data_IF_912355799174
#
_entry.id   IF_912355799174
#
_cell.length_a   1.000
_cell.length_b   1.000
_cell.length_c   1.000
_cell.angle_alpha   90.00
_cell.angle_beta   90.00
_cell.angle_gamma   90.00
#
_symmetry.space_group_name_H-M   'P 1'
#
loop_
_entity.id
_entity.type
_entity.pdbx_description
1 polymer ?
#
# COMPACT_ATOMS: atom_id res chain seq x y z
N UNK A 1 29.47 42.05 73.23
CA UNK A 1 28.09 42.81 73.56
C UNK A 1 27.04 42.67 72.29
N UNK A 2 26.48 40.72 72.27
CA UNK A 2 25.47 40.16 71.95
C UNK A 2 25.54 40.25 70.14
N UNK A 3 25.68 39.23 69.62
CA UNK A 3 25.97 38.73 68.34
C UNK A 3 24.10 38.27 68.75
N UNK A 4 23.10 38.81 68.11
CA UNK A 4 21.43 38.10 67.61
C UNK A 4 21.46 38.16 65.89
N UNK A 5 21.35 37.25 65.71
CA UNK A 5 21.09 36.46 64.60
C UNK A 5 19.50 36.42 64.72
N UNK A 6 18.78 37.15 64.51
CA UNK A 6 17.42 36.58 64.44
C UNK A 6 17.09 36.04 63.39
N UNK A 7 17.14 34.47 63.97
CA UNK A 7 16.75 33.16 62.73
C UNK A 7 15.34 33.69 61.94
N UNK A 8 14.88 33.54 60.43
CA UNK A 8 14.01 33.85 60.11
C UNK A 8 12.69 33.25 60.27
N UNK A 9 11.65 33.85 60.70
CA UNK A 9 10.61 33.64 61.05
C UNK A 9 10.01 32.26 59.93
N UNK A 10 10.31 31.33 60.61
CA UNK A 10 9.19 29.98 59.82
C UNK A 10 7.51 30.17 59.49
N UNK A 11 7.20 30.18 58.61
CA UNK A 11 5.70 30.72 57.84
C UNK A 11 5.09 30.10 58.76
N UNK A 12 3.56 31.04 59.25
CA UNK A 12 2.58 30.06 60.15
C UNK A 12 2.29 29.08 59.46
N UNK A 13 2.04 28.17 60.65
CA UNK A 13 0.93 26.41 59.78
C UNK A 13 0.40 26.69 59.28
N UNK A 14 -1.04 27.68 59.21
CA UNK A 14 -2.19 28.49 58.50
C UNK A 14 -1.76 28.76 56.82
N UNK A 15 -0.59 29.19 56.73
CA UNK A 15 -0.04 29.23 54.97
C UNK A 15 0.72 28.72 54.71
N UNK A 16 1.00 27.38 55.26
CA UNK A 16 1.36 25.98 54.92
C UNK A 16 0.39 25.37 53.80
N UNK A 17 -0.98 25.61 54.63
CA UNK A 17 -1.91 24.33 54.53
C UNK A 17 -2.87 25.47 53.23
N UNK A 18 -2.87 26.75 53.24
CA UNK A 18 -2.54 27.69 51.96
C UNK A 18 -2.21 27.43 50.61
N UNK A 19 -0.66 26.89 50.95
CA UNK A 19 0.08 26.81 49.58
C UNK A 19 -0.51 25.61 49.35
N UNK A 20 -0.58 24.26 49.68
CA UNK A 20 -0.51 23.23 49.58
C UNK A 20 -2.23 23.11 48.91
N UNK A 21 -3.46 23.35 49.80
CA UNK A 21 -4.63 23.71 48.24
C UNK A 21 -4.45 24.29 47.59
N UNK A 22 -3.67 25.12 47.42
CA UNK A 22 -3.43 25.67 46.14
C UNK A 22 -2.62 25.15 45.11
N UNK A 23 -1.78 24.28 45.43
CA UNK A 23 -1.35 23.52 44.64
C UNK A 23 -1.97 22.58 43.87
N UNK A 24 -3.03 21.53 45.02
CA UNK A 24 -3.62 20.62 44.61
C UNK A 24 -4.27 21.16 43.46
N UNK A 25 -5.43 22.17 44.12
CA UNK A 25 -5.76 22.66 42.88
C UNK A 25 -5.85 22.88 41.41
N UNK A 26 -4.02 23.62 41.16
CA UNK A 26 -3.34 23.95 40.58
C UNK A 26 -2.98 22.81 39.51
N UNK A 27 -2.89 21.19 40.22
CA UNK A 27 -2.59 20.30 39.57
C UNK A 27 -3.97 19.71 39.12
N UNK A 28 -4.80 19.61 40.14
CA UNK A 28 -6.33 19.09 39.63
C UNK A 28 -6.72 19.66 38.14
N UNK A 29 -6.37 21.26 38.24
CA UNK A 29 -7.03 21.58 36.45
C UNK A 29 -5.68 21.52 36.24
N UNK A 30 -4.54 21.64 35.84
CA UNK A 30 -3.64 21.05 34.76
C UNK A 30 -3.75 19.66 34.33
N UNK A 31 -4.47 18.85 35.22
CA UNK A 31 -4.71 16.97 34.87
C UNK A 31 -6.61 17.27 34.42
N UNK A 32 -6.88 18.24 34.58
CA UNK A 32 -8.23 18.25 33.84
C UNK A 32 -8.14 18.59 32.09
N UNK A 33 -7.48 19.65 32.56
CA UNK A 33 -7.15 20.33 31.22
C UNK A 33 -6.15 19.20 30.18
N UNK A 34 -5.77 18.59 30.37
CA UNK A 34 -4.68 17.91 29.45
C UNK A 34 -4.86 16.80 29.25
N UNK A 35 -6.28 16.48 30.15
CA UNK A 35 -6.87 14.77 30.16
C UNK A 35 -7.59 14.60 29.14
N UNK A 36 -8.62 15.95 28.30
CA UNK A 36 -8.69 15.51 27.01
C UNK A 36 -7.94 15.43 25.62
N UNK A 37 -7.00 16.34 25.56
CA UNK A 37 -5.89 15.96 24.58
C UNK A 37 -4.84 14.68 24.61
N UNK A 38 -4.94 13.81 25.49
CA UNK A 38 -3.99 12.77 25.74
C UNK A 38 -5.63 11.68 25.11
N UNK A 39 -6.47 11.51 25.60
CA UNK A 39 -7.24 10.49 25.51
C UNK A 39 -7.66 10.88 23.75
N UNK A 40 -7.89 12.24 23.18
CA UNK A 40 -7.78 12.32 21.83
C UNK A 40 -7.05 11.58 21.20
N UNK A 41 -5.82 12.03 21.49
CA UNK A 41 -4.17 11.23 20.68
C UNK A 41 -4.38 9.72 21.13
N UNK A 42 -4.72 9.10 21.95
CA UNK A 42 -4.65 7.51 22.18
C UNK A 42 -6.19 7.15 21.08
N UNK A 43 -7.22 7.61 21.28
CA UNK A 43 -8.40 7.19 20.19
C UNK A 43 -7.88 7.56 18.63
N UNK A 44 -7.10 8.33 18.46
CA UNK A 44 -6.30 8.43 16.85
C UNK A 44 -5.66 7.57 16.89
N UNK A 45 -4.37 6.88 17.37
CA UNK A 45 -3.85 6.17 17.53
C UNK A 45 -4.27 4.61 17.67
N UNK A 46 -4.82 4.31 18.05
CA UNK A 46 -6.04 2.73 17.85
C UNK A 46 -6.70 3.15 16.68
N UNK A 47 -6.90 3.85 16.09
CA UNK A 47 -7.40 3.94 14.72
C UNK A 47 -6.71 3.48 14.05
N UNK A 48 -5.53 4.39 13.69
CA UNK A 48 -4.27 4.30 12.66
C UNK A 48 -3.86 2.91 12.78
N UNK A 49 -3.72 2.34 14.11
CA UNK A 49 -3.03 1.10 14.03
C UNK A 49 -4.39 -0.10 13.33
N UNK A 50 -5.66 0.35 13.94
CA UNK A 50 -6.81 -0.20 13.16
C UNK A 50 -6.82 -0.66 11.98
N UNK A 51 -6.81 0.39 11.41
CA UNK A 51 -6.32 0.45 10.22
C UNK A 51 -4.97 -0.38 9.05
N UNK A 52 -4.14 0.41 10.23
CA UNK A 52 -2.73 -0.46 9.35
C UNK A 52 -3.06 -1.87 9.99
N UNK A 53 -3.69 -2.31 10.74
CA UNK A 53 -4.24 -3.92 11.04
C UNK A 53 -4.72 -4.77 9.80
N UNK A 54 -6.52 -3.79 9.48
CA UNK A 54 -6.70 -4.07 8.25
C UNK A 54 -6.09 -4.41 7.15
N UNK A 55 -5.16 -3.50 6.60
CA UNK A 55 -4.57 -3.00 5.66
C UNK A 55 -3.93 -4.72 5.59
N UNK A 56 -2.58 -4.88 6.28
CA UNK A 56 -1.79 -5.77 6.68
C UNK A 56 -2.87 -7.35 6.58
N UNK A 57 -4.11 -7.20 6.62
CA UNK A 57 -4.90 -8.77 6.58
C UNK A 57 -5.30 -8.46 5.01
N UNK A 58 -4.96 -7.83 4.59
CA UNK A 58 -5.40 -7.60 2.82
C UNK A 58 -6.90 -6.60 2.69
N UNK A 59 -7.05 -5.78 3.98
CA UNK A 59 -8.46 -5.40 2.99
C UNK A 59 -8.14 -3.84 2.70
N UNK A 60 -7.28 -3.96 1.33
CA UNK A 60 -7.27 -2.78 0.88
C UNK A 60 -7.99 -1.57 0.47
N UNK A 61 -7.94 -0.78 0.28
CA UNK A 61 -8.28 0.76 0.56
C UNK A 61 -9.92 0.94 1.12
N UNK A 62 -9.72 0.79 2.97
CA UNK A 62 -10.25 0.92 4.18
C UNK A 62 -9.29 2.32 3.87
N UNK A 63 -10.18 3.68 4.33
CA UNK A 63 -9.67 4.90 4.69
C UNK A 63 -10.49 5.25 6.01
N UNK A 64 -8.99 6.32 6.70
CA UNK A 64 -9.98 6.89 7.97
C UNK A 64 -9.93 8.16 7.42
N UNK A 65 -11.00 8.93 7.91
CA UNK A 65 -11.53 10.24 7.53
C UNK A 65 -10.48 11.31 8.26
N UNK A 66 -10.09 12.01 7.80
CA UNK A 66 -8.98 12.86 8.22
C UNK A 66 -9.31 14.15 8.93
N UNK A 67 -9.02 13.72 9.91
CA UNK A 67 -10.01 14.11 11.60
C UNK A 67 -8.69 14.70 12.28
N UNK A 68 -8.94 16.02 13.12
CA UNK A 68 -8.09 16.36 14.41
C UNK A 68 -7.14 15.18 15.05
N UNK A 69 -6.04 15.20 15.35
CA UNK A 69 -5.00 16.74 15.53
C UNK A 69 -4.50 16.79 14.39
N UNK A 70 -4.32 17.86 14.03
CA UNK A 70 -3.49 18.12 12.48
C UNK A 70 -2.05 18.08 12.43
N UNK A 71 -1.84 17.77 13.71
CA UNK A 71 -0.40 16.45 13.54
C UNK A 71 -0.54 15.67 13.34
N UNK A 72 -1.46 15.04 12.98
CA UNK A 72 -1.19 13.28 12.77
C UNK A 72 -2.39 13.31 11.25
N UNK A 73 -2.57 14.69 10.84
CA UNK A 73 -3.23 14.48 9.52
C UNK A 73 -2.49 14.18 8.45
N UNK A 74 -0.91 14.51 8.40
CA UNK A 74 0.09 13.56 7.32
C UNK A 74 0.27 12.39 7.37
N UNK A 75 -0.08 11.74 8.73
CA UNK A 75 -0.07 10.23 8.77
C UNK A 75 -1.04 9.47 8.38
N UNK A 76 -2.52 10.51 8.28
CA UNK A 76 -3.61 10.22 8.26
C UNK A 76 -3.65 9.89 6.68
N UNK A 77 -3.62 10.91 5.45
CA UNK A 77 -3.31 10.93 4.43
C UNK A 77 -2.17 10.08 3.69
N UNK A 78 -1.09 9.54 4.29
CA UNK A 78 0.00 8.62 4.18
C UNK A 78 -0.97 7.44 3.64
N UNK A 79 -1.08 6.65 4.94
CA UNK A 79 -1.87 5.67 5.34
C UNK A 79 -2.99 5.13 4.57
N UNK A 80 -3.67 6.64 4.30
CA UNK A 80 -5.21 6.42 3.52
C UNK A 80 -4.12 6.09 2.35
N UNK A 81 -3.54 6.50 1.15
CA UNK A 81 -3.20 6.77 0.01
C UNK A 81 -1.85 5.14 -0.50
N UNK A 82 -1.23 4.59 0.45
CA UNK A 82 -1.02 3.96 0.65
C UNK A 82 -1.99 2.66 0.63
N UNK A 83 -2.82 2.41 1.63
CA UNK A 83 -3.84 1.87 1.35
C UNK A 83 -4.93 1.77 -0.16
N UNK A 84 -4.78 2.66 -0.85
CA UNK A 84 -5.75 3.18 -2.24
C UNK A 84 -4.64 2.10 -3.12
N UNK A 85 -3.32 2.86 -3.01
CA UNK A 85 -2.40 1.74 -3.93
C UNK A 85 -2.05 0.55 -3.48
N UNK A 86 -2.50 0.08 -2.51
CA UNK A 86 -2.06 -1.15 -2.52
C UNK A 86 -3.63 -2.00 -3.27
N UNK A 87 -4.99 -1.40 -3.00
CA UNK A 87 -6.11 -1.75 -3.32
C UNK A 87 -5.59 -1.65 -4.90
N UNK A 88 -5.37 -1.15 -6.10
CA UNK A 88 -5.05 -0.39 -7.43
C UNK A 88 -4.56 -1.54 -7.57
N UNK A 89 -3.42 -1.78 -6.95
CA UNK A 89 -2.77 -2.80 -7.27
C UNK A 89 -2.92 -3.95 -7.23
N UNK A 90 -3.70 -4.39 -6.10
CA UNK A 90 -4.17 -5.63 -6.24
C UNK A 90 -5.54 -5.90 -7.39
N UNK A 91 -6.23 -5.20 -7.43
CA UNK A 91 -6.83 -5.09 -8.44
C UNK A 91 -6.61 -5.24 -10.32
N UNK A 92 -5.39 -4.48 -10.38
CA UNK A 92 -4.71 -4.44 -11.91
C UNK A 92 -4.35 -6.08 -11.71
N UNK A 93 -3.50 -6.49 -10.41
CA UNK A 93 -3.20 -7.84 -10.35
C UNK A 93 -4.41 -9.28 -10.57
N UNK A 94 -5.50 -8.87 -10.23
CA UNK A 94 -6.74 -9.52 -10.34
C UNK A 94 -6.95 -9.60 -12.02
N UNK A 95 -7.09 -8.65 -12.31
CA UNK A 95 -7.03 -8.43 -13.99
C UNK A 95 -6.54 -9.18 -14.93
N UNK A 96 -4.93 -8.58 -14.46
CA UNK A 96 -3.74 -9.57 -15.36
C UNK A 96 -4.52 -10.68 -15.39
N UNK A 97 -4.47 -11.39 -13.64
CA UNK A 97 -4.82 -12.71 -14.06
C UNK A 97 -5.78 -13.52 -14.64
N UNK A 98 -7.38 -12.69 -14.65
CA UNK A 98 -8.16 -12.65 -15.28
C UNK A 98 -8.33 -12.86 -16.61
N UNK A 99 -7.22 -12.02 -17.39
CA UNK A 99 -7.34 -11.75 -19.04
C UNK A 99 -6.30 -13.58 -19.32
N UNK A 100 -5.16 -12.79 -18.04
CA UNK A 100 -3.74 -14.01 -18.65
C UNK A 100 -4.92 -15.29 -18.99
N UNK A 101 -5.49 -15.76 -18.22
CA UNK A 101 -6.52 -17.47 -17.91
C UNK A 101 -7.42 -17.33 -19.17
N UNK A 102 -7.86 -16.11 -19.69
CA UNK A 102 -9.18 -16.00 -21.09
C UNK A 102 -8.40 -16.29 -22.09
N UNK A 103 -7.18 -15.93 -22.52
CA UNK A 103 -6.23 -15.55 -23.65
C UNK A 103 -5.59 -16.81 -23.63
N UNK A 104 -5.40 -17.90 -22.26
CA UNK A 104 -4.53 -19.49 -22.61
C UNK A 104 -5.68 -20.26 -22.97
N UNK A 105 -6.52 -19.92 -22.43
CA UNK A 105 -7.40 -20.92 -22.49
C UNK A 105 -7.91 -21.35 -23.97
N UNK A 106 -7.91 -20.21 -25.36
CA UNK A 106 -8.65 -20.37 -26.37
C UNK A 106 -7.23 -21.39 -27.12
N UNK A 107 -6.14 -20.72 -27.00
CA UNK A 107 -4.53 -21.69 -27.67
C UNK A 107 -5.19 -23.48 -27.24
N UNK A 108 -5.24 -23.26 -26.21
CA UNK A 108 -5.52 -24.37 -25.51
C UNK A 108 -6.26 -25.51 -25.60
N UNK A 109 -7.39 -25.00 -25.75
CA UNK A 109 -8.66 -25.77 -26.48
C UNK A 109 -8.16 -25.63 -28.22
N UNK A 110 -7.44 -24.82 -28.99
CA UNK A 110 -7.34 -25.25 -30.38
C UNK A 110 -6.58 -26.42 -30.51
N UNK A 111 -5.27 -25.98 -29.86
CA UNK A 111 -4.45 -27.70 -29.49
C UNK A 111 -5.45 -29.19 -28.94
N UNK A 112 -6.37 -28.83 -27.66
CA UNK A 112 -7.25 -29.76 -27.86
C UNK A 112 -7.70 -30.85 -28.45
N UNK A 113 -8.53 -29.62 -29.48
CA UNK A 113 -9.30 -29.83 -30.86
C UNK A 113 -8.49 -30.60 -31.74
N UNK A 114 -7.15 -30.19 -32.13
CA UNK A 114 -6.24 -30.93 -33.43
C UNK A 114 -5.96 -31.77 -32.79
N UNK A 115 -5.39 -32.14 -31.70
CA UNK A 115 -5.04 -33.60 -31.10
C UNK A 115 -6.43 -34.75 -31.33
N UNK A 116 -7.27 -33.90 -30.71
CA UNK A 116 -8.77 -34.86 -31.10
C UNK A 116 -8.90 -35.53 -31.90
N UNK A 117 -8.78 -34.67 -33.31
CA UNK A 117 -8.82 -34.64 -34.65
C UNK A 117 -7.30 -35.63 -35.38
N UNK A 118 -6.53 -35.68 -34.88
CA UNK A 118 -5.00 -36.53 -34.77
C UNK A 118 -5.41 -37.96 -34.70
N UNK A 119 -6.11 -38.00 -33.22
CA UNK A 119 -7.07 -39.54 -32.83
C UNK A 119 -7.44 -40.00 -33.86
N UNK A 120 -8.75 -39.32 -34.38
CA UNK A 120 -9.61 -39.61 -35.36
C UNK A 120 -9.11 -39.49 -36.86
N UNK A 121 -8.22 -39.07 -37.50
CA UNK A 121 -7.75 -39.07 -38.60
C UNK A 121 -6.08 -38.51 -38.46
N UNK A 122 -5.78 -40.30 -38.21
CA UNK A 122 -4.17 -40.35 -38.30
C UNK A 122 -3.50 -39.92 -39.37
N UNK A 123 -4.26 -40.08 -40.77
CA UNK A 123 -3.16 -39.97 -41.90
C UNK A 123 -3.28 -37.99 -42.24
N UNK A 124 -3.87 -37.33 -41.55
CA UNK A 124 -4.03 -35.95 -41.28
C UNK A 124 -2.76 -35.21 -40.46
N UNK A 125 -2.49 -36.17 -39.37
CA UNK A 125 -1.29 -35.84 -38.48
C UNK A 125 0.06 -34.93 -38.98
N UNK A 126 0.33 -35.36 -40.28
CA UNK A 126 1.81 -34.13 -40.50
C UNK A 126 1.20 -33.12 -40.83
N UNK A 127 -0.19 -32.36 -41.57
CA UNK A 127 -0.51 -31.49 -41.43
C UNK A 127 -1.14 -30.90 -40.48
N UNK A 128 -1.30 -31.21 -39.17
CA UNK A 128 -1.81 -30.56 -38.21
C UNK A 128 -0.77 -30.21 -37.15
N UNK A 129 0.07 -31.62 -37.23
CA UNK A 129 1.23 -30.90 -36.21
C UNK A 129 1.97 -29.43 -36.70
N UNK A 130 2.18 -28.99 -38.23
CA UNK A 130 2.33 -27.64 -38.38
C UNK A 130 1.79 -26.64 -37.71
N UNK A 131 0.17 -27.22 -37.41
CA UNK A 131 -1.00 -26.52 -36.54
C UNK A 131 -0.34 -26.20 -35.05
N UNK A 132 -0.07 -27.30 -34.32
CA UNK A 132 0.24 -27.23 -33.48
C UNK A 132 1.18 -26.54 -32.76
N UNK A 133 2.34 -26.74 -33.90
CA UNK A 133 3.65 -25.90 -33.82
C UNK A 133 3.40 -24.50 -33.70
N UNK A 134 1.82 -23.95 -34.48
CA UNK A 134 1.92 -22.60 -34.65
C UNK A 134 1.50 -22.27 -33.34
N UNK A 135 0.13 -23.11 -32.26
CA UNK A 135 -0.15 -22.68 -31.37
C UNK A 135 0.61 -22.35 -30.27
N UNK A 136 2.07 -23.57 -30.27
CA UNK A 136 3.17 -23.46 -29.46
C UNK A 136 3.80 -21.90 -29.42
N UNK A 137 3.99 -21.80 -30.43
CA UNK A 137 4.92 -20.53 -30.66
C UNK A 137 3.68 -19.07 -30.37
N UNK A 138 2.62 -19.34 -30.38
CA UNK A 138 1.34 -18.43 -30.39
C UNK A 138 1.45 -18.35 -28.49
N UNK A 139 1.39 -19.22 -27.70
CA UNK A 139 1.55 -19.60 -26.47
C UNK A 139 2.81 -19.23 -25.80
N UNK A 140 4.59 -19.16 -26.48
CA UNK A 140 5.82 -18.57 -26.36
C UNK A 140 5.43 -17.07 -26.11
N UNK A 141 5.03 -16.67 -27.45
CA UNK A 141 5.13 -15.41 -27.65
C UNK A 141 4.14 -14.29 -26.14
N UNK A 142 2.88 -15.04 -25.75
CA UNK A 142 2.14 -14.52 -24.51
C UNK A 142 2.84 -15.12 -23.46
N UNK A 143 3.39 -15.74 -22.97
CA UNK A 143 4.59 -16.15 -21.83
C UNK A 143 5.16 -14.97 -21.79
N UNK A 144 6.37 -14.63 -22.94
CA UNK A 144 7.59 -13.59 -22.94
C UNK A 144 6.26 -12.37 -22.61
N UNK A 145 5.76 -11.68 -23.26
CA UNK A 145 4.61 -10.70 -23.25
C UNK A 145 4.70 -10.58 -21.46
N UNK A 146 3.66 -11.67 -21.15
CA UNK A 146 3.76 -11.32 -19.51
C UNK A 146 4.94 -11.02 -18.94
N UNK A 147 5.83 -11.87 -19.25
CA UNK A 147 7.18 -11.78 -18.56
C UNK A 147 7.48 -10.23 -18.55
N UNK A 148 7.28 -9.31 -19.99
CA UNK A 148 7.74 -8.20 -20.10
C UNK A 148 7.41 -7.53 -19.09
N UNK A 149 6.04 -7.24 -19.56
CA UNK A 149 4.87 -6.72 -18.35
C UNK A 149 4.95 -6.88 -16.65
N UNK A 150 5.51 -8.03 -16.08
CA UNK A 150 5.42 -8.13 -14.88
C UNK A 150 7.31 -7.50 -14.49
N UNK A 151 7.86 -7.55 -15.63
CA UNK A 151 9.07 -6.97 -15.17
C UNK A 151 9.06 -5.14 -15.40
N UNK A 152 7.94 -4.96 -16.15
CA UNK A 152 7.49 -3.05 -15.75
C UNK A 152 6.81 -2.90 -14.89
N UNK A 153 5.97 -3.89 -14.28
CA UNK A 153 5.55 -3.60 -13.44
C UNK A 153 5.92 -3.73 -12.13
N UNK A 154 7.20 -4.47 -11.89
CA UNK A 154 7.99 -4.90 -10.72
C UNK A 154 9.22 -3.22 -10.84
N UNK A 155 8.78 -2.09 -11.47
CA UNK A 155 10.14 -1.02 -11.70
C UNK A 155 11.37 -1.44 -12.02
N UNK A 156 11.50 -2.56 -12.39
CA UNK A 156 13.00 -3.31 -12.48
C UNK A 156 13.61 -2.56 -13.71
N UNK A 157 12.88 -1.80 -14.95
CA UNK A 157 13.27 -1.74 -16.09
C UNK A 157 13.67 -0.06 -16.13
N UNK A 158 15.43 -0.18 -16.06
CA UNK A 158 15.92 1.26 -16.38
C UNK A 158 15.60 1.58 -17.93
N UNK A 159 14.48 2.81 -18.22
CA UNK A 159 14.02 2.80 -19.38
C UNK A 159 15.42 4.09 -19.93
N UNK A 160 16.02 3.45 -20.80
CA UNK A 160 16.80 3.81 -21.68
C UNK A 160 16.77 4.85 -22.41
N UNK A 161 15.89 6.19 -21.99
CA UNK A 161 15.73 7.38 -23.46
C UNK A 161 16.66 7.92 -24.15
N UNK A 162 16.21 7.58 -25.24
CA UNK A 162 17.86 8.53 -26.56
C UNK A 162 16.76 8.71 -27.06
N UNK A 163 16.88 10.19 -27.85
CA UNK A 163 16.51 11.42 -28.62
C UNK A 163 17.27 11.04 -30.04
N UNK A 164 15.76 10.22 -30.23
CA UNK A 164 15.52 9.62 -31.92
C UNK A 164 15.29 10.28 -32.94
N UNK A 165 15.90 11.30 -33.73
CA UNK A 165 15.17 11.63 -35.03
C UNK A 165 14.29 10.56 -35.74
N UNK A 166 13.18 11.62 -35.63
CA UNK A 166 11.20 10.86 -36.27
C UNK A 166 11.55 10.06 -37.77
N UNK A 167 12.52 10.97 -38.24
CA UNK A 167 12.67 10.60 -39.78
C UNK A 167 13.22 9.08 -39.91
N UNK A 168 14.40 9.59 -39.31
CA UNK A 168 15.24 8.10 -39.73
C UNK A 168 14.84 6.91 -39.00
N UNK A 169 14.04 6.82 -37.69
CA UNK A 169 13.25 6.20 -37.36
C UNK A 169 11.99 5.59 -38.25
N UNK A 170 11.45 6.40 -39.04
CA UNK A 170 10.38 6.01 -39.64
C UNK A 170 10.75 5.21 -41.18
N UNK A 171 12.21 5.38 -41.63
CA UNK A 171 13.18 4.47 -42.58
C UNK A 171 13.52 3.59 -42.23
N UNK A 172 13.54 3.79 -40.83
CA UNK A 172 14.76 2.19 -40.35
C UNK A 172 12.84 1.23 -40.23
N UNK A 173 12.19 1.81 -39.70
CA UNK A 173 10.87 0.67 -39.02
C UNK A 173 9.93 0.48 -40.11
N UNK A 174 9.26 0.99 -41.18
CA UNK A 174 8.73 1.02 -42.04
C UNK A 174 9.38 0.44 -43.46
#
# INVERSE_FOLDING_TARGET
MYLSRSAPRLFPASMRYELLLALLVIVALATAALYPTVRRLNLTFHRLSELARRVAQGQFGATLAVQDPPDLAELTRSLNDMSQQLRDTELRNQRLTGDVSHELRSPLARLRALAQTIERHPHEAPQLLARIEAEIGLLDRLVDDLLAIARLAAGRTALSLERVGLRDWADEVF
#
